data_IF_966372957075
#
_entry.id   IF_966372957075
#
_cell.length_a   1.000
_cell.length_b   1.000
_cell.length_c   1.000
_cell.angle_alpha   90.00
_cell.angle_beta   90.00
_cell.angle_gamma   90.00
#
_symmetry.space_group_name_H-M   'P 1'
#
loop_
_entity.id
_entity.type
_entity.pdbx_description
1 polymer ?
#
# COMPACT_ATOMS: atom_id res chain seq x y z
N UNK A 1 28.08 21.60 15.96
CA UNK A 1 26.72 21.02 15.19
C UNK A 1 26.44 19.36 16.41
N UNK A 2 25.04 19.81 16.75
CA UNK A 2 24.61 18.70 17.67
C UNK A 2 23.79 17.71 16.31
N UNK A 3 24.36 16.34 16.92
CA UNK A 3 23.93 15.65 15.87
C UNK A 3 22.70 14.85 15.60
N UNK A 4 22.01 15.50 17.04
CA UNK A 4 20.26 14.99 17.13
C UNK A 4 19.57 16.02 16.40
N UNK A 5 20.17 17.25 15.48
CA UNK A 5 19.25 18.55 15.06
C UNK A 5 19.45 18.41 13.51
N UNK A 6 20.33 17.64 13.01
CA UNK A 6 21.20 17.23 11.05
C UNK A 6 20.79 16.69 10.42
N UNK A 7 19.91 16.02 11.26
CA UNK A 7 19.63 14.24 10.26
C UNK A 7 19.34 14.75 8.38
N UNK A 8 18.71 16.11 8.52
CA UNK A 8 18.83 16.33 6.81
C UNK A 8 19.94 16.30 6.07
N UNK A 9 21.12 17.18 6.71
CA UNK A 9 22.57 17.08 6.53
C UNK A 9 23.25 16.09 6.11
N UNK A 10 22.91 14.87 6.53
CA UNK A 10 23.15 13.23 6.07
C UNK A 10 22.21 12.67 5.56
N UNK A 11 21.02 12.79 5.30
CA UNK A 11 20.13 11.84 4.54
C UNK A 11 20.60 12.06 3.42
N UNK A 12 21.06 10.61 3.12
CA UNK A 12 21.81 10.47 1.43
C UNK A 12 20.94 10.34 0.25
N UNK A 13 19.39 10.04 0.80
CA UNK A 13 18.31 9.96 0.07
C UNK A 13 18.14 11.37 -1.14
N UNK A 14 18.78 12.48 -0.21
CA UNK A 14 18.49 13.47 -0.98
C UNK A 14 19.20 13.83 -2.34
N UNK A 15 20.71 13.26 -2.34
CA UNK A 15 21.43 12.96 -3.53
C UNK A 15 21.24 11.68 -4.62
N UNK A 16 20.14 12.32 -5.21
CA UNK A 16 20.00 11.38 -6.62
C UNK A 16 18.61 10.55 -6.67
N UNK A 17 17.80 11.15 -5.01
CA UNK A 17 16.64 10.66 -5.04
C UNK A 17 15.92 11.24 -4.25
N UNK A 18 16.12 12.89 -4.47
CA UNK A 18 15.37 13.75 -4.54
C UNK A 18 14.29 13.53 -4.81
N UNK A 19 13.37 14.79 -4.10
CA UNK A 19 12.14 14.65 -4.74
C UNK A 19 11.11 12.76 -4.70
N UNK A 20 11.79 12.08 -4.14
CA UNK A 20 11.83 10.67 -4.58
C UNK A 20 11.22 9.91 -3.43
N UNK A 21 11.56 10.10 -2.22
CA UNK A 21 11.36 9.59 -0.84
C UNK A 21 10.17 9.46 -0.60
N UNK A 22 9.58 9.86 -0.64
CA UNK A 22 7.71 9.12 -0.64
C UNK A 22 7.64 7.74 -1.37
N UNK A 23 7.81 7.62 -2.57
CA UNK A 23 8.15 6.42 -3.61
C UNK A 23 8.54 5.58 -2.70
N UNK A 24 8.79 5.19 -1.78
CA UNK A 24 9.02 3.82 -1.04
C UNK A 24 7.77 3.98 -0.41
N UNK A 25 7.04 4.52 0.58
CA UNK A 25 5.44 4.28 0.79
C UNK A 25 4.77 4.26 -0.15
N UNK A 26 4.58 4.95 -1.55
CA UNK A 26 3.95 4.38 -2.82
C UNK A 26 3.78 2.51 -3.23
N UNK A 27 5.26 2.85 -3.75
CA UNK A 27 5.43 1.63 -3.76
C UNK A 27 4.74 0.65 -2.63
N UNK A 28 5.16 0.45 -1.16
CA UNK A 28 4.75 -0.35 -0.39
C UNK A 28 3.31 -0.50 -0.18
N UNK A 29 2.30 0.48 -0.88
CA UNK A 29 0.87 0.65 -1.11
C UNK A 29 0.24 -0.30 -2.14
N UNK A 30 1.40 -0.02 -3.43
CA UNK A 30 1.19 -0.76 -4.81
C UNK A 30 1.28 -2.15 -4.33
N UNK A 31 1.80 -2.85 -3.65
CA UNK A 31 2.16 -3.75 -3.33
C UNK A 31 1.84 -4.56 -2.55
N UNK A 32 1.15 -3.89 -1.74
CA UNK A 32 0.08 -4.48 -0.72
C UNK A 32 -1.13 -4.72 -1.38
N UNK A 33 -1.33 -4.40 -2.48
CA UNK A 33 -2.81 -4.22 -3.36
C UNK A 33 -2.52 -5.41 -4.60
N UNK A 34 -1.44 -5.72 -4.77
CA UNK A 34 -0.89 -6.48 -6.04
C UNK A 34 -0.77 -7.82 -5.49
N UNK A 35 -0.10 -7.99 -3.85
CA UNK A 35 -0.35 -9.13 -2.73
C UNK A 35 -1.44 -9.74 -3.24
N UNK A 36 -2.64 -9.11 -3.18
CA UNK A 36 -4.17 -9.58 -3.25
C UNK A 36 -4.43 -10.60 -4.46
N UNK A 37 -3.79 -10.25 -5.20
CA UNK A 37 -4.07 -11.32 -6.26
C UNK A 37 -3.31 -12.70 -6.13
N UNK A 38 -2.14 -12.71 -5.14
CA UNK A 38 -1.69 -14.14 -4.77
C UNK A 38 -2.59 -14.63 -3.63
N UNK A 39 -3.06 -13.75 -2.34
CA UNK A 39 -3.91 -14.91 -1.17
C UNK A 39 -5.02 -14.84 -1.83
N UNK A 40 -5.28 -14.26 -2.93
CA UNK A 40 -6.67 -15.08 -3.57
C UNK A 40 -6.49 -16.27 -4.61
N UNK A 41 -5.18 -16.62 -4.82
CA UNK A 41 -4.71 -17.72 -5.71
C UNK A 41 -5.07 -18.61 -4.93
N UNK A 42 -5.36 -20.35 -5.87
CA UNK A 42 -5.63 -21.20 -5.20
C UNK A 42 -4.41 -21.84 -4.65
N UNK A 43 -3.27 -21.49 -5.02
CA UNK A 43 -1.58 -21.95 -4.80
C UNK A 43 -1.24 -21.06 -3.33
N UNK A 44 -1.36 -19.80 -3.50
CA UNK A 44 -1.29 -18.60 -2.77
C UNK A 44 -0.15 -17.82 -3.47
N UNK A 45 1.05 -17.50 -3.00
CA UNK A 45 2.15 -17.09 -3.49
C UNK A 45 2.90 -17.96 -4.38
N UNK A 46 2.82 -19.06 -4.35
CA UNK A 46 3.78 -20.27 -5.15
C UNK A 46 2.36 -20.65 -6.03
N UNK A 47 1.71 -20.00 -6.62
CA UNK A 47 0.27 -19.61 -7.27
C UNK A 47 0.83 -19.64 -9.13
N UNK A 48 1.55 -20.46 -9.98
CA UNK A 48 1.87 -20.72 -11.05
C UNK A 48 1.22 -19.44 -12.17
N UNK A 49 0.35 -19.27 -12.38
CA UNK A 49 -1.07 -18.52 -12.88
C UNK A 49 -0.53 -16.84 -12.54
N UNK A 50 -0.96 -16.99 -11.34
CA UNK A 50 -0.45 -15.74 -10.55
C UNK A 50 0.79 -15.13 -11.02
N UNK A 51 1.74 -15.89 -10.84
CA UNK A 51 3.29 -15.39 -11.13
C UNK A 51 2.92 -15.17 -12.77
N UNK A 52 2.98 -16.34 -13.91
CA UNK A 52 2.78 -15.70 -15.08
C UNK A 52 2.29 -14.50 -15.21
N UNK A 53 1.02 -14.17 -14.67
CA UNK A 53 0.13 -12.75 -14.62
C UNK A 53 1.20 -11.40 -14.73
N UNK A 54 2.12 -11.69 -13.68
CA UNK A 54 2.89 -10.84 -12.75
C UNK A 54 3.67 -10.34 -13.58
N UNK A 55 4.01 -11.37 -14.45
CA UNK A 55 5.45 -11.50 -15.32
C UNK A 55 4.99 -10.65 -16.29
N UNK A 56 3.81 -11.33 -17.29
CA UNK A 56 3.13 -10.90 -18.42
C UNK A 56 2.76 -9.34 -18.43
N UNK A 57 2.50 -8.59 -17.22
CA UNK A 57 1.36 -7.61 -17.12
C UNK A 57 2.29 -7.03 -16.10
N UNK A 58 3.82 -6.66 -15.77
CA UNK A 58 4.69 -5.92 -14.65
C UNK A 58 5.89 -5.75 -15.25
N UNK A 59 6.05 -6.85 -15.56
CA UNK A 59 7.92 -7.51 -15.53
C UNK A 59 8.25 -7.25 -17.56
N UNK A 60 7.56 -7.95 -18.34
CA UNK A 60 7.53 -7.96 -19.65
C UNK A 60 6.99 -6.87 -20.41
N UNK A 61 6.22 -5.79 -20.10
CA UNK A 61 6.29 -4.09 -20.91
C UNK A 61 7.10 -3.19 -20.57
N UNK A 62 8.23 -3.51 -19.27
CA UNK A 62 8.43 -2.12 -18.80
C UNK A 62 8.17 -0.92 -18.81
N UNK A 63 8.67 -0.02 -19.26
CA UNK A 63 8.64 1.35 -19.42
C UNK A 63 7.43 1.45 -20.58
N UNK A 64 7.67 0.73 -21.47
CA UNK A 64 6.52 0.17 -23.46
C UNK A 64 5.06 1.08 -22.72
N UNK A 65 4.62 0.55 -21.18
CA UNK A 65 3.18 1.14 -21.11
C UNK A 65 3.37 1.52 -19.24
N UNK A 66 2.59 2.37 -19.72
CA UNK A 66 2.07 3.44 -18.23
C UNK A 66 2.03 2.14 -17.26
N UNK A 67 2.40 2.60 -16.07
CA UNK A 67 2.86 1.58 -15.00
C UNK A 67 1.30 1.66 -14.18
N UNK A 68 0.20 2.20 -14.10
CA UNK A 68 -1.26 2.06 -13.45
C UNK A 68 -2.18 1.39 -14.59
N UNK A 69 -1.42 1.61 -15.55
CA UNK A 69 -2.22 0.59 -16.63
C UNK A 69 -1.85 -0.84 -16.18
N UNK A 70 -0.74 -0.82 -16.21
CA UNK A 70 0.19 -2.24 -16.05
C UNK A 70 -0.64 -2.78 -14.45
N UNK A 71 -0.63 -2.62 -13.42
CA UNK A 71 -1.24 -2.62 -12.25
C UNK A 71 -3.10 -2.77 -12.76
N UNK A 72 -3.64 -1.84 -13.01
CA UNK A 72 -4.66 -2.27 -13.63
C UNK A 72 -5.00 -3.71 -13.93
N UNK A 73 -4.69 -3.97 -14.53
CA UNK A 73 -4.26 -5.14 -15.83
C UNK A 73 -4.00 -6.31 -14.38
N UNK A 74 -2.86 -6.27 -13.85
CA UNK A 74 -2.61 -7.34 -13.03
C UNK A 74 -3.39 -7.57 -11.86
N UNK A 75 -4.17 -6.57 -11.58
CA UNK A 75 -5.07 -6.53 -10.02
C UNK A 75 -6.65 -7.02 -10.98
N UNK A 76 -6.78 -6.91 -12.45
CA UNK A 76 -8.51 -7.15 -12.90
C UNK A 76 -8.78 -5.43 -12.44
N UNK A 77 -8.75 -4.57 -11.52
CA UNK A 77 -9.52 -3.30 -11.09
C UNK A 77 -8.88 -2.56 -10.85
N UNK A 78 -9.44 -1.47 -10.71
CA UNK A 78 -8.62 -0.10 -10.25
C UNK A 78 -7.89 -0.71 -8.69
N UNK A 79 -6.55 0.02 -8.61
CA UNK A 79 -5.77 0.45 -7.34
C UNK A 79 -6.79 0.50 -6.38
N UNK A 80 -6.18 0.09 -5.04
CA UNK A 80 -6.99 0.24 -3.85
C UNK A 80 -5.83 0.46 -2.54
N UNK A 81 -6.10 1.67 -1.77
CA UNK A 81 -5.19 1.68 -0.44
C UNK A 81 -5.52 0.67 0.61
N UNK A 82 -6.66 -0.04 0.40
CA UNK A 82 -7.05 -0.67 1.55
C UNK A 82 -6.63 -2.01 2.08
N UNK A 83 -5.61 -2.20 0.99
CA UNK A 83 -4.78 -3.50 1.33
C UNK A 83 -3.57 -2.78 2.38
N UNK A 84 -2.92 -1.95 1.80
CA UNK A 84 -1.92 -1.31 2.61
C UNK A 84 -2.30 -0.98 4.18
N UNK A 85 -2.93 -0.43 4.14
CA UNK A 85 -3.97 0.42 5.79
C UNK A 85 -4.43 -1.10 6.62
N UNK A 86 -4.79 -2.29 5.80
CA UNK A 86 -5.00 -3.68 6.72
C UNK A 86 -3.31 -3.92 7.10
N UNK A 87 -2.38 -3.85 6.32
CA UNK A 87 -1.05 -4.31 6.56
C UNK A 87 -0.43 -3.70 7.86
N UNK A 88 -0.66 -2.47 7.62
CA UNK A 88 -0.17 -1.40 8.60
C UNK A 88 -0.99 -1.30 9.96
N UNK A 89 -2.02 -1.91 9.98
CA UNK A 89 -2.86 -1.92 11.17
C UNK A 89 -4.15 -1.28 11.24
N UNK A 90 -4.54 -0.34 10.06
CA UNK A 90 -5.03 0.57 10.13
C UNK A 90 -6.30 -0.04 9.31
N UNK A 91 -7.83 -0.52 10.27
CA UNK A 91 -8.96 -0.88 9.84
C UNK A 91 -10.03 0.20 9.99
N UNK A 92 -11.29 0.03 9.38
CA UNK A 92 -12.32 0.39 9.72
C UNK A 92 -12.61 0.96 11.16
N UNK A 93 -12.77 1.61 11.97
CA UNK A 93 -13.57 2.14 13.09
C UNK A 93 -14.26 1.38 13.24
N UNK A 94 -14.18 0.45 14.62
CA UNK A 94 -15.45 0.05 15.21
C UNK A 94 -16.19 1.27 15.86
N UNK A 95 -17.02 1.38 15.03
CA UNK A 95 -18.42 2.35 15.97
C UNK A 95 -18.23 2.51 17.28
N UNK A 96 -17.43 3.35 18.34
CA UNK A 96 -17.74 3.17 19.55
C UNK A 96 -19.25 3.72 19.37
N UNK A 97 -19.94 2.42 19.80
CA UNK A 97 -21.56 2.87 20.56
C UNK A 97 -21.05 4.08 22.02
N UNK A 98 -21.18 5.11 21.94
CA UNK A 98 -21.25 5.58 22.76
C UNK A 98 -22.31 4.96 24.08
N UNK A 99 -21.97 4.62 25.53
CA UNK A 99 -22.72 4.15 26.41
C UNK A 99 -24.07 5.02 25.92
N UNK A 100 -25.27 4.79 26.25
CA UNK A 100 -26.21 5.32 26.46
C UNK A 100 -26.21 6.76 27.99
N UNK A 101 -26.29 8.31 27.63
CA UNK A 101 -25.81 9.39 28.41
C UNK A 101 -27.38 8.65 29.76
N UNK A 102 -27.38 8.89 31.50
CA UNK A 102 -27.73 8.61 31.97
C UNK A 102 -29.02 9.63 31.74
N UNK A 103 -30.27 8.84 31.71
CA UNK A 103 -31.82 9.69 31.33
C UNK A 103 -32.30 10.13 32.36
N UNK A 104 -31.77 11.54 32.62
CA UNK A 104 -32.32 12.19 33.56
C UNK A 104 -33.56 12.15 33.96
N UNK A 105 -34.77 12.22 34.74
CA UNK A 105 -35.54 12.31 35.46
C UNK A 105 -35.90 13.58 35.91
N UNK A 106 -36.14 13.93 35.78
CA UNK A 106 -37.07 15.59 35.94
C UNK A 106 -37.40 15.18 37.50
N UNK A 107 -37.67 16.01 38.12
CA UNK A 107 -37.54 16.69 39.44
C UNK A 107 -38.40 18.14 39.48
#
# INVERSE_FOLDING_TARGET
MDPSTTFVSYFGHLNGYDAGYYGYAWADAIAADMATVFEKAKEGYLDKQAGMKLRHEIYEPGDSRDANVSIEKFLGRKQSTQPFLKKIGIGAQQKREAPAGPTHKDR
#
